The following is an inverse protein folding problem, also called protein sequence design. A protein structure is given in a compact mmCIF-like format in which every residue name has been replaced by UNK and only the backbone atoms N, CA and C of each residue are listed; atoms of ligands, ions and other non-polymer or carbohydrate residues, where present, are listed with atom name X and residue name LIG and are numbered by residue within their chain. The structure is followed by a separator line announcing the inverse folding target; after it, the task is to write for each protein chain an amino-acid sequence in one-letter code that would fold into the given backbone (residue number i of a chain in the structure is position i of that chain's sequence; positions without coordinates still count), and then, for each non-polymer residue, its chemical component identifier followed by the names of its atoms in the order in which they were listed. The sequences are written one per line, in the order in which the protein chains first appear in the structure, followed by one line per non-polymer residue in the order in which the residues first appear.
data_IF_363822464573
#
_entry.id   IF_363822464573
#
_cell.length_a   1.000
_cell.length_b   1.000
_cell.length_c   1.000
_cell.angle_alpha   90.00
_cell.angle_beta   90.00
_cell.angle_gamma   90.00
#
_symmetry.space_group_name_H-M   'P 1'
#
loop_
_entity.id
_entity.type
_entity.pdbx_description
1 polymer ?
#
# COMPACT_ATOMS: atom_id res chain seq x y z
N UNK A 1 -8.63 6.78 -26.38
CA UNK A 1 -8.97 7.13 -24.80
C UNK A 1 -9.59 8.71 -25.46
N UNK A 2 -11.12 9.16 -24.52
CA UNK A 2 -11.58 10.55 -25.40
C UNK A 2 -11.16 11.72 -24.16
N UNK A 3 -10.73 11.51 -22.96
CA UNK A 3 -10.88 11.97 -22.04
C UNK A 3 -9.33 11.51 -21.01
N UNK A 4 -8.47 11.00 -21.25
CA UNK A 4 -6.87 11.10 -21.11
C UNK A 4 -6.08 11.17 -22.22
N UNK A 5 -4.69 11.73 -21.60
CA UNK A 5 -3.74 11.53 -22.52
C UNK A 5 -2.73 11.53 -21.46
N UNK A 6 -1.75 10.60 -21.98
CA UNK A 6 -0.30 10.42 -21.52
C UNK A 6 0.39 11.73 -20.92
N UNK A 7 0.96 12.75 -21.39
CA UNK A 7 1.14 13.62 -21.10
C UNK A 7 0.12 14.96 -21.02
N UNK A 8 0.31 16.31 -19.88
CA UNK A 8 -0.36 17.17 -19.66
C UNK A 8 0.05 17.77 -21.14
N UNK A 9 0.72 17.90 -21.72
CA UNK A 9 1.13 18.62 -23.20
C UNK A 9 0.43 18.19 -24.10
N UNK A 10 -0.56 16.70 -24.28
CA UNK A 10 -1.37 16.32 -25.04
C UNK A 10 -2.49 16.60 -24.96
N UNK A 11 -3.01 17.05 -23.88
CA UNK A 11 -4.15 16.74 -23.26
C UNK A 11 -5.00 18.11 -23.96
N UNK A 12 -6.44 18.06 -24.48
CA UNK A 12 -6.62 18.61 -25.42
C UNK A 12 -7.86 20.31 -24.70
N UNK A 13 -7.77 19.62 -23.41
CA UNK A 13 -9.11 20.28 -22.69
C UNK A 13 -8.07 20.95 -20.96
N UNK A 14 -6.78 20.84 -21.08
CA UNK A 14 -5.81 21.34 -20.07
C UNK A 14 -6.16 23.02 -20.26
N UNK A 15 -6.01 23.99 -18.81
CA UNK A 15 -5.81 25.02 -18.43
C UNK A 15 -4.72 25.56 -18.54
N UNK A 16 -3.75 26.71 -19.07
CA UNK A 16 -2.97 27.12 -19.42
C UNK A 16 -1.86 27.11 -17.59
N UNK A 17 -3.17 27.75 -17.04
CA UNK A 17 -2.58 27.70 -15.54
C UNK A 17 -2.50 26.09 -14.37
N UNK A 18 -3.13 25.40 -14.87
CA UNK A 18 -3.46 23.86 -14.75
C UNK A 18 -1.84 23.62 -15.08
N UNK A 19 -1.38 23.67 -16.42
CA UNK A 19 -0.28 23.30 -17.00
C UNK A 19 1.05 23.63 -16.75
N UNK A 20 0.67 24.87 -16.21
CA UNK A 20 2.02 25.53 -15.25
C UNK A 20 2.19 25.27 -14.14
N UNK A 21 1.42 25.20 -13.43
CA UNK A 21 1.04 24.11 -11.82
C UNK A 21 1.90 22.82 -12.22
N UNK A 22 1.66 22.04 -13.18
CA UNK A 22 1.97 20.21 -13.34
C UNK A 22 3.45 20.78 -13.64
N UNK A 23 4.12 21.58 -14.53
CA UNK A 23 5.23 21.44 -15.74
C UNK A 23 6.43 22.17 -13.47
N UNK A 24 5.67 23.04 -12.93
CA UNK A 24 6.42 23.10 -11.66
C UNK A 24 6.40 22.03 -11.17
N UNK A 25 5.47 21.22 -10.80
CA UNK A 25 5.18 19.98 -9.51
C UNK A 25 5.63 18.92 -10.39
N UNK A 26 6.00 18.42 -11.29
CA UNK A 26 6.17 17.29 -12.24
C UNK A 26 7.99 17.06 -12.04
N UNK A 27 8.11 16.07 -11.83
CA UNK A 27 10.03 15.94 -11.60
C UNK A 27 9.74 15.08 -13.07
N UNK A 28 10.73 15.76 -14.03
CA UNK A 28 10.90 15.58 -15.44
C UNK A 28 11.31 14.17 -15.70
N UNK A 29 10.27 13.27 -15.80
CA UNK A 29 10.49 12.14 -15.80
C UNK A 29 11.45 11.99 -17.22
N UNK A 30 12.99 11.53 -17.33
CA UNK A 30 13.62 12.05 -18.44
C UNK A 30 12.79 11.08 -19.22
N UNK A 31 12.94 10.79 -21.03
CA UNK A 31 12.60 9.67 -22.09
C UNK A 31 13.72 8.54 -21.59
N UNK A 32 14.87 8.94 -21.29
CA UNK A 32 15.80 7.91 -21.74
C UNK A 32 15.91 6.55 -20.37
N UNK A 33 15.08 5.85 -20.37
CA UNK A 33 15.06 4.93 -19.93
C UNK A 33 16.04 4.05 -19.55
N UNK A 34 16.83 4.64 -18.44
CA UNK A 34 17.92 3.36 -18.08
C UNK A 34 17.48 2.24 -17.73
N UNK A 35 18.70 1.22 -18.21
CA UNK A 35 18.35 -0.22 -17.75
C UNK A 35 17.96 -0.17 -16.01
N UNK A 36 16.64 -0.53 -16.06
CA UNK A 36 15.99 -0.87 -14.33
C UNK A 36 17.19 -1.55 -13.24
N UNK A 37 17.69 -0.42 -11.94
CA UNK A 37 18.42 -0.82 -11.19
C UNK A 37 18.08 -2.22 -10.38
N UNK A 38 17.51 -3.28 -10.87
CA UNK A 38 17.03 -4.71 -10.14
C UNK A 38 17.40 -5.19 -8.68
N UNK A 39 18.95 -4.83 -8.71
CA UNK A 39 20.15 -5.37 -7.46
C UNK A 39 19.58 -3.87 -6.94
N UNK A 40 19.75 -3.35 -6.91
CA UNK A 40 19.79 -1.67 -5.90
C UNK A 40 18.32 -1.58 -5.55
N UNK A 41 17.38 -2.02 -6.11
CA UNK A 41 16.00 -2.15 -6.09
C UNK A 41 15.41 -3.51 -4.90
N UNK A 42 15.69 -3.98 -5.32
CA UNK A 42 15.36 -5.52 -4.79
C UNK A 42 16.35 -5.78 -3.14
N UNK A 43 17.19 -4.73 -2.79
CA UNK A 43 18.28 -4.80 -1.81
C UNK A 43 17.81 -3.67 -0.97
N UNK A 44 16.92 -2.57 -1.17
CA UNK A 44 16.36 -1.22 -0.34
C UNK A 44 15.53 -1.67 0.65
N UNK A 45 16.09 -1.42 1.69
CA UNK A 45 14.95 -1.57 2.89
C UNK A 45 13.38 -1.32 2.82
N UNK A 46 13.20 0.11 2.18
CA UNK A 46 12.27 0.66 2.01
C UNK A 46 11.19 -0.51 1.49
N UNK A 47 11.65 -1.07 0.13
CA UNK A 47 10.90 -1.43 -0.61
C UNK A 47 10.93 -3.00 0.18
N UNK A 48 11.83 -3.90 0.56
CA UNK A 48 11.77 -5.24 1.11
C UNK A 48 10.62 -4.82 2.22
N UNK A 49 10.29 -3.47 2.86
CA UNK A 49 9.42 -3.65 3.91
C UNK A 49 8.24 -3.16 3.20
N UNK A 50 7.58 -3.00 1.85
CA UNK A 50 6.56 -2.81 1.30
C UNK A 50 5.96 -3.89 0.49
N UNK A 51 7.30 -4.63 0.21
CA UNK A 51 6.51 -6.23 -0.42
C UNK A 51 6.09 -6.78 0.42
N UNK A 52 6.71 -6.83 1.89
CA UNK A 52 6.40 -7.61 3.06
C UNK A 52 4.83 -7.17 3.42
N UNK A 53 4.71 -5.90 3.52
CA UNK A 53 3.31 -4.86 3.83
C UNK A 53 2.06 -5.61 2.73
N UNK A 54 2.57 -5.90 1.44
CA UNK A 54 1.88 -5.85 0.48
C UNK A 54 1.74 -7.92 0.34
N UNK A 55 2.30 -8.20 0.85
CA UNK A 55 2.33 -10.18 1.06
C UNK A 55 1.18 -10.01 2.27
N UNK A 56 1.15 -9.53 3.76
CA UNK A 56 -0.14 -9.45 4.62
C UNK A 56 -1.16 -9.10 4.31
N UNK A 57 -1.20 -7.44 3.43
CA UNK A 57 -2.14 -7.32 3.16
C UNK A 57 -3.00 -7.99 2.20
N UNK A 58 -2.07 -8.66 1.19
CA UNK A 58 -3.13 -9.90 0.13
C UNK A 58 -3.15 -11.26 0.99
N UNK A 59 -2.88 -11.81 1.75
CA UNK A 59 -3.09 -12.51 2.54
C UNK A 59 -4.51 -12.43 3.49
N UNK A 60 -4.86 -11.15 4.07
CA UNK A 60 -6.11 -11.16 4.96
C UNK A 60 -6.95 -10.94 4.13
N UNK A 61 -6.56 -9.97 3.07
CA UNK A 61 -7.81 -9.14 2.02
C UNK A 61 -8.33 -10.68 1.36
N UNK A 62 -7.48 -11.42 0.98
CA UNK A 62 -8.33 -12.41 -0.32
C UNK A 62 -8.69 -14.03 1.00
N UNK A 63 -8.29 -13.93 1.79
CA UNK A 63 -8.51 -14.72 2.87
C UNK A 63 -10.26 -14.28 3.48
N UNK A 64 -10.63 -13.42 3.68
CA UNK A 64 -11.63 -13.02 4.10
C UNK A 64 -12.40 -13.03 2.86
N UNK A 65 -12.01 -12.42 1.54
CA UNK A 65 -12.93 -12.68 0.87
C UNK A 65 -13.53 -13.76 0.23
N UNK A 66 -12.82 -15.45 0.25
CA UNK A 66 -13.18 -16.02 -0.34
C UNK A 66 -13.94 -16.86 0.66
N UNK A 67 -13.39 -16.69 2.16
CA UNK A 67 -13.93 -17.52 3.27
C UNK A 67 -14.12 -16.93 4.41
N UNK A 68 -14.67 -15.69 4.63
CA UNK A 68 -15.84 -15.01 5.73
C UNK A 68 -17.16 -15.41 5.49
N UNK A 69 -18.01 -16.15 4.58
CA UNK A 69 -19.53 -16.95 4.59
C UNK A 69 -18.81 -17.99 5.13
N UNK A 70 -17.97 -18.70 4.73
CA UNK A 70 -18.16 -20.09 5.11
C UNK A 70 -17.48 -20.19 6.83
N UNK A 71 -16.25 -18.93 7.32
CA UNK A 71 -16.84 -18.88 8.88
C UNK A 71 -17.83 -18.28 9.09
N UNK A 72 -18.91 -17.69 8.72
CA UNK A 72 -19.91 -17.08 9.68
C UNK A 72 -20.99 -18.10 9.73
N UNK A 73 -20.66 -18.60 8.59
CA UNK A 73 -22.30 -20.54 8.63
C UNK A 73 -21.44 -20.99 9.92
N UNK A 74 -19.52 -21.00 10.30
CA UNK A 74 -19.84 -21.99 11.35
C UNK A 74 -20.56 -21.42 12.78
N UNK A 75 -21.04 -20.39 12.44
CA UNK A 75 -22.03 -19.77 13.86
C UNK A 75 -23.57 -19.93 13.60
N UNK A 76 -24.19 -20.42 12.62
CA UNK A 76 -25.31 -21.36 11.98
C UNK A 76 -26.24 -20.05 11.98
N UNK A 77 -25.59 -19.02 11.19
CA UNK A 77 -26.77 -17.79 10.94
C UNK A 77 -27.34 -18.52 9.81
N UNK A 78 -28.86 -17.07 9.57
CA UNK A 78 -29.17 -17.46 8.15
C UNK A 78 -28.61 -17.33 6.98
N UNK A 79 -29.03 -17.46 5.71
CA UNK A 79 -27.95 -17.28 4.40
C UNK A 79 -28.31 -15.59 4.33
N UNK A 80 -29.22 -14.86 4.68
CA UNK A 80 -29.52 -13.60 4.52
C UNK A 80 -28.42 -13.13 5.71
N UNK A 81 -28.62 -13.16 6.61
CA UNK A 81 -27.19 -12.06 7.56
C UNK A 81 -25.70 -12.55 6.98
N UNK A 82 -25.54 -14.05 6.85
CA UNK A 82 -23.97 -14.32 6.09
C UNK A 82 -24.20 -12.94 5.21
N UNK A 83 -24.39 -13.25 4.12
CA UNK A 83 -24.26 -12.29 3.05
C UNK A 83 -24.19 -10.50 3.38
N UNK A 84 -25.20 -10.31 4.89
CA UNK A 84 -24.97 -8.72 5.02
C UNK A 84 -23.94 -8.46 5.92
N UNK A 85 -23.60 -9.61 6.58
CA UNK A 85 -22.19 -9.76 7.70
C UNK A 85 -20.82 -9.39 6.66
N UNK A 86 -20.90 -10.58 5.51
CA UNK A 86 -19.44 -10.58 5.06
C UNK A 86 -19.77 -9.34 4.17
N UNK A 87 -20.65 -8.48 3.97
CA UNK A 87 -20.40 -6.84 3.20
C UNK A 87 -19.58 -6.13 4.14
N UNK A 88 -20.38 -6.06 5.33
CA UNK A 88 -19.92 -4.91 6.33
C UNK A 88 -18.22 -4.66 6.16
N UNK A 89 -17.50 -5.60 6.44
CA UNK A 89 -16.17 -5.02 6.43
C UNK A 89 -15.47 -4.57 5.49
N UNK A 90 -16.31 -4.53 4.07
CA UNK A 90 -15.46 -4.39 2.54
C UNK A 90 -15.82 -2.83 2.54
N UNK A 91 -17.68 -2.56 3.05
CA UNK A 91 -18.04 -1.55 3.21
C UNK A 91 -17.56 -0.04 3.94
N UNK A 92 -17.15 -0.84 5.18
CA UNK A 92 -16.49 -0.03 5.90
C UNK A 92 -15.16 0.21 5.47
N UNK A 93 -14.27 -0.61 5.06
CA UNK A 93 -12.73 -0.27 4.32
C UNK A 93 -12.91 0.30 3.53
N UNK A 94 -13.97 0.46 2.36
CA UNK A 94 -14.08 1.55 0.95
C UNK A 94 -14.22 3.13 1.74
N UNK A 95 -15.43 2.94 2.74
CA UNK A 95 -15.55 4.50 3.68
C UNK A 95 -13.98 5.13 4.56
N UNK A 96 -13.37 4.06 5.49
CA UNK A 96 -12.23 4.58 6.09
C UNK A 96 -10.88 4.85 5.00
N UNK A 97 -11.21 3.92 3.55
CA UNK A 97 -10.03 4.19 2.70
C UNK A 97 -10.14 5.50 2.36
N UNK A 98 -11.66 6.15 1.91
CA UNK A 98 -11.29 7.83 1.87
C UNK A 98 -11.05 8.85 2.61
N UNK A 99 -11.64 8.13 3.98
CA UNK A 99 -10.93 9.10 5.25
C UNK A 99 -9.86 9.21 5.34
N UNK A 100 -9.14 8.17 4.71
CA UNK A 100 -7.46 7.86 5.14
C UNK A 100 -6.42 9.21 4.23
N UNK A 101 -7.51 8.80 3.09
CA UNK A 101 -6.60 10.00 1.56
C UNK A 101 -6.76 11.56 2.48
N UNK A 102 -7.58 11.63 2.99
CA UNK A 102 -8.12 12.72 3.39
C UNK A 102 -7.43 13.36 4.85
N UNK A 103 -7.09 12.71 5.97
CA UNK A 103 -6.17 12.67 6.58
C UNK A 103 -5.06 12.79 6.28
N UNK A 104 -4.43 11.94 5.48
CA UNK A 104 -3.12 11.47 5.10
C UNK A 104 -2.85 13.11 4.34
N UNK A 105 -3.34 13.47 3.40
CA UNK A 105 -3.20 14.64 2.70
C UNK A 105 -3.29 16.31 3.84
N UNK A 106 -4.52 15.96 4.68
CA UNK A 106 -3.98 17.07 5.84
C UNK A 106 -2.80 17.31 6.72
N UNK A 107 -2.70 16.29 7.28
CA UNK A 107 -1.10 15.86 8.17
C UNK A 107 0.06 16.78 7.38
N UNK A 108 0.15 15.93 5.67
CA UNK A 108 1.31 16.66 4.99
C UNK A 108 1.18 17.99 4.60
N UNK A 109 -0.16 18.45 3.94
CA UNK A 109 -0.01 19.64 3.80
C UNK A 109 0.17 20.82 4.68
N UNK A 110 -0.68 20.36 5.91
CA UNK A 110 -0.59 21.32 6.97
C UNK A 110 1.23 20.98 7.55
N UNK A 111 2.18 20.19 7.21
CA UNK A 111 3.20 20.45 7.55
C UNK A 111 3.15 19.61 9.31
N UNK A 112 2.15 19.14 9.67
CA UNK A 112 1.91 18.53 11.10
C UNK A 112 3.11 17.50 10.96
N UNK A 113 3.14 16.15 10.12
CA UNK A 113 3.97 15.58 10.21
C UNK A 113 4.92 15.47 8.68
N UNK A 114 6.11 14.93 9.27
CA UNK A 114 6.87 14.15 8.06
C UNK A 114 5.94 13.27 6.78
N UNK A 115 6.39 13.19 5.78
CA UNK A 115 5.58 12.62 4.47
C UNK A 115 5.90 11.05 5.07
N UNK A 116 7.06 10.59 5.63
CA UNK A 116 7.39 9.40 6.04
C UNK A 116 6.88 8.80 7.29
N UNK A 117 6.09 9.73 8.41
CA UNK A 117 5.76 9.32 9.70
C UNK A 117 4.42 9.58 9.36
N UNK A 118 3.87 10.64 8.89
CA UNK A 118 2.67 10.00 8.19
C UNK A 118 1.91 8.95 7.59
N UNK A 119 3.04 8.45 6.89
CA UNK A 119 2.76 6.99 6.10
C UNK A 119 2.94 6.18 6.87
N UNK A 120 3.87 6.10 7.97
CA UNK A 120 4.06 5.08 9.07
C UNK A 120 2.95 5.13 9.39
N UNK A 121 2.61 6.16 10.33
CA UNK A 121 0.99 6.30 11.30
C UNK A 121 -0.02 5.43 10.80
N UNK A 122 -0.02 6.11 9.36
CA UNK A 122 -1.55 5.41 9.04
C UNK A 122 -1.40 3.61 8.93
N UNK A 123 0.11 3.44 8.20
CA UNK A 123 -0.43 2.09 7.99
C UNK A 123 -0.31 1.01 9.78
N UNK A 124 0.65 2.05 10.46
CA UNK A 124 0.80 1.13 11.69
C UNK A 124 -0.43 0.88 12.35
N UNK A 125 -1.60 2.51 12.63
CA UNK A 125 -3.14 2.25 12.83
C UNK A 125 -3.74 1.40 11.78
N UNK A 126 -3.94 1.45 10.92
CA UNK A 126 -4.63 0.06 10.02
C UNK A 126 -4.23 -1.33 10.13
N UNK A 127 -2.57 -1.73 10.28
CA UNK A 127 -2.34 -3.00 10.35
C UNK A 127 -2.31 -3.67 11.76
N UNK A 128 -2.50 -2.36 12.49
CA UNK A 128 -2.05 -3.24 14.09
C UNK A 128 -3.69 -2.83 14.44
N UNK A 129 -4.37 -2.53 14.15
CA UNK A 129 -5.67 -2.66 14.38
C UNK A 129 -6.43 -3.93 14.22
N UNK A 130 -5.97 -4.12 12.49
CA UNK A 130 -6.61 -5.50 11.82
C UNK A 130 -5.70 -6.63 12.71
N UNK A 131 -4.56 -6.27 12.99
CA UNK A 131 -3.94 -7.90 13.62
C UNK A 131 -4.35 -7.97 14.91
N UNK A 132 -4.59 -6.89 15.78
CA UNK A 132 -5.22 -6.72 17.21
C UNK A 132 -6.51 -7.79 16.98
N UNK A 133 -7.61 -7.05 16.06
CA UNK A 133 -8.72 -8.21 16.22
C UNK A 133 -8.61 -9.18 15.81
N UNK A 134 -7.72 -9.60 14.60
CA UNK A 134 -7.81 -11.02 14.29
C UNK A 134 -7.13 -12.17 15.35
N UNK A 135 -6.16 -11.25 16.34
CA UNK A 135 -5.49 -11.97 17.92
C UNK A 135 -6.44 -12.39 18.52
N UNK A 136 -7.61 -11.28 18.26
CA UNK A 136 -8.81 -11.47 19.67
C UNK A 136 -9.56 -12.47 19.05
N UNK A 137 -10.15 -12.60 17.77
CA UNK A 137 -10.88 -13.61 16.89
C UNK A 137 -10.45 -15.12 17.36
N UNK A 138 -8.83 -15.05 17.65
CA UNK A 138 -8.65 -16.30 17.72
C UNK A 138 -8.76 -16.97 19.37
N UNK A 139 -9.01 -15.99 19.86
CA UNK A 139 -10.06 -17.11 21.16
C UNK A 139 -11.80 -16.69 21.53
N UNK A 140 -11.82 -15.93 20.84
CA UNK A 140 -13.29 -15.93 20.90
C UNK A 140 -14.57 -17.00 20.12
N UNK A 141 -15.80 -17.39 20.83
CA UNK A 141 -16.16 -18.30 20.67
C UNK A 141 -17.99 -17.61 20.06
N UNK A 142 -17.92 -16.20 20.48
CA UNK A 142 -19.38 -15.82 20.47
C UNK A 142 -19.38 -15.17 18.98
N UNK A 143 -20.47 -15.17 18.08
CA UNK A 143 -20.50 -15.21 16.73
C UNK A 143 -20.36 -13.38 16.79
N UNK A 144 -21.65 -13.14 16.99
CA UNK A 144 -21.76 -11.57 17.55
C UNK A 144 -20.64 -10.71 17.53
N UNK A 145 -19.64 -11.06 18.50
CA UNK A 145 -18.12 -10.58 18.67
C UNK A 145 -17.46 -10.54 17.48
N UNK A 146 -17.31 -11.75 17.35
CA UNK A 146 -16.70 -12.28 15.60
C UNK A 146 -16.68 -11.40 14.75
N UNK A 147 -18.37 -11.22 14.46
CA UNK A 147 -18.88 -10.34 13.40
C UNK A 147 -18.03 -8.91 13.29
N UNK A 148 -18.31 -8.10 14.59
CA UNK A 148 -18.18 -6.72 15.19
C UNK A 148 -16.32 -7.09 14.60
N UNK A 149 -15.78 -7.85 15.31
CA UNK A 149 -14.18 -7.59 15.19
C UNK A 149 -13.63 -7.91 13.90
N UNK A 150 -14.16 -8.56 12.99
CA UNK A 150 -14.07 -8.69 11.71
C UNK A 150 -14.37 -7.12 11.16
N UNK A 151 -15.95 -6.81 11.23
CA UNK A 151 -16.14 -6.08 10.88
C UNK A 151 -14.89 -4.60 10.81
N UNK A 152 -14.59 -4.35 12.04
CA UNK A 152 -13.58 -3.15 12.73
C UNK A 152 -12.43 -3.46 12.11
N UNK A 153 -11.85 -5.05 12.58
CA UNK A 153 -10.22 -4.82 11.79
C UNK A 153 -10.10 -4.90 10.16
N UNK A 154 -10.85 -5.59 9.54
CA UNK A 154 -10.98 -5.10 8.08
C UNK A 154 -11.59 -4.23 7.49
N UNK A 155 -12.14 -3.74 8.59
CA UNK A 155 -12.46 -1.78 8.14
C UNK A 155 -11.55 -1.06 8.28
N UNK A 156 -10.63 -1.50 9.35
CA UNK A 156 -9.68 -0.44 9.48
C UNK A 156 -8.52 -0.38 9.05
N UNK A 157 -8.37 -1.54 8.11
CA UNK A 157 -7.16 -1.58 7.05
C UNK A 157 -7.94 -1.27 6.03
N UNK A 158 -8.52 -0.01 5.83
CA UNK A 158 -8.53 1.14 4.47
C UNK A 158 -7.81 2.21 4.83
N UNK A 159 -7.64 2.43 6.13
CA UNK A 159 -6.20 3.45 7.04
C UNK A 159 -5.22 3.43 6.32
N UNK A 160 -4.51 2.01 6.10
CA UNK A 160 -3.27 1.73 5.07
C UNK A 160 -3.45 2.00 3.99
N UNK A 161 -4.29 2.29 2.89
CA UNK A 161 -4.07 2.48 1.95
C UNK A 161 -3.44 4.11 1.45
N UNK A 162 -3.62 4.77 2.77
CA UNK A 162 -2.88 6.43 2.43
C UNK A 162 -1.59 6.01 2.82
N UNK A 163 -1.38 4.76 3.62
CA UNK A 163 0.07 4.91 4.33
C UNK A 163 0.90 3.89 3.42
N UNK A 164 0.82 2.78 2.86
CA UNK A 164 1.45 1.72 2.06
C UNK A 164 1.50 1.95 0.42
N UNK A 165 0.25 2.10 -0.19
CA UNK A 165 -0.45 2.16 -1.44
C UNK A 165 0.31 3.26 -2.13
N UNK A 166 0.88 4.83 -1.59
CA UNK A 166 0.83 5.91 -2.19
C UNK A 166 2.50 5.98 -2.12
N UNK A 167 2.90 4.96 -0.85
CA UNK A 167 4.41 5.09 -0.82
C UNK A 167 5.05 4.33 -2.08
N UNK A 168 4.69 3.59 -2.71
CA UNK A 168 5.45 3.58 -3.87
C UNK A 168 5.67 5.05 -4.97
N UNK A 169 4.85 5.71 -4.82
CA UNK A 169 5.08 7.03 -5.65
C UNK A 169 6.28 8.12 -4.58
N UNK A 170 6.21 8.00 -3.35
CA UNK A 170 6.89 8.73 -2.49
C UNK A 170 8.97 7.41 -2.74
N UNK A 171 8.56 6.33 -2.69
CA UNK A 171 9.87 5.87 -3.43
C UNK A 171 10.61 6.00 -4.50
N UNK A 172 9.92 6.16 -5.74
CA UNK A 172 10.52 6.05 -6.95
C UNK A 172 9.45 6.63 -7.59
N UNK A 173 9.05 7.89 -7.98
CA UNK A 173 8.25 8.08 -9.18
C UNK A 173 8.29 7.76 -10.75
N UNK A 174 9.73 7.76 -11.25
CA UNK A 174 10.12 6.90 -12.37
C UNK A 174 9.72 5.28 -11.97
N UNK A 175 9.91 4.72 -11.46
CA UNK A 175 9.59 2.86 -11.32
C UNK A 175 8.30 2.44 -10.82
N UNK A 176 7.53 3.65 -10.52
CA UNK A 176 5.90 3.04 -9.85
C UNK A 176 5.64 1.75 -10.07
N UNK A 177 5.64 2.11 -11.42
CA UNK A 177 4.81 0.61 -12.56
C UNK A 177 5.09 -0.45 -12.33
N UNK A 178 6.73 -0.72 -12.02
CA UNK A 178 7.26 -1.78 -11.65
C UNK A 178 7.31 -2.10 -9.93
N UNK A 179 7.49 -1.02 -9.12
CA UNK A 179 7.56 -1.08 -7.85
C UNK A 179 5.69 -1.75 -7.42
N UNK A 180 4.86 -1.38 -8.36
CA UNK A 180 3.38 -1.43 -7.76
C UNK A 180 2.81 -3.09 -8.65
N UNK A 181 3.91 -3.34 -9.61
CA UNK A 181 3.54 -4.70 -10.05
C UNK A 181 4.27 -6.04 -9.60
N UNK A 182 5.64 -5.42 -8.90
CA UNK A 182 6.36 -6.88 -8.07
C UNK A 182 5.34 -6.71 -6.73
N UNK A 183 4.65 -5.70 -5.92
CA UNK A 183 4.12 -5.88 -4.86
C UNK A 183 2.66 -6.20 -4.78
N UNK A 184 2.23 -6.11 -5.82
CA UNK A 184 0.95 -6.57 -6.25
C UNK A 184 1.18 -8.56 -6.64
N UNK A 185 1.88 -8.10 -7.07
CA UNK A 185 2.40 -10.05 -7.57
C UNK A 185 2.54 -10.69 -5.91
N UNK A 186 3.43 -10.14 -4.92
CA UNK A 186 3.53 -10.52 -3.53
C UNK A 186 2.32 -10.81 -2.88
N UNK A 187 1.42 -9.93 -3.48
CA UNK A 187 0.17 -9.63 -2.77
C UNK A 187 -1.02 -11.12 -3.60
N UNK A 188 -0.71 -11.48 -4.60
CA UNK A 188 -1.40 -12.50 -5.67
C UNK A 188 -0.93 -13.68 -4.61
N UNK A 189 0.29 -14.11 -4.57
CA UNK A 189 0.51 -15.21 -3.73
C UNK A 189 0.31 -15.54 -2.36
N UNK A 190 0.55 -14.39 -1.96
CA UNK A 190 -0.67 -14.61 -0.54
C UNK A 190 -1.89 -14.57 -0.31
N UNK A 191 -2.56 -14.21 -1.50
CA UNK A 191 -3.94 -14.36 -2.01
C UNK A 191 -4.10 -15.57 -1.91
N UNK A 192 -3.41 -16.52 -2.95
CA UNK A 192 -3.47 -17.86 -3.08
C UNK A 192 -3.41 -18.92 -2.13
N UNK A 193 -2.56 -18.37 -0.43
CA UNK A 193 -1.96 -18.96 0.33
C UNK A 193 -2.53 -18.94 1.32
N UNK A 194 -3.16 -17.90 1.74
CA UNK A 194 -4.31 -17.56 2.94
C UNK A 194 -5.15 -18.18 2.97
N UNK A 195 -6.40 -18.69 1.26
CA UNK A 195 -7.56 -19.34 1.53
C UNK A 195 -7.16 -20.78 1.70
N UNK A 196 -5.82 -21.26 0.55
CA UNK A 196 -6.02 -22.79 0.53
C UNK A 196 -5.32 -22.98 2.32
N UNK A 197 -4.80 -22.08 3.02
CA UNK A 197 -4.02 -22.61 4.34
C UNK A 197 -5.39 -23.08 5.47
N UNK A 198 -6.84 -22.11 5.41
CA UNK A 198 -7.95 -21.97 6.10
C UNK A 198 -8.70 -23.50 5.53
N UNK A 199 -8.89 -23.01 4.52
CA UNK A 199 -9.62 -24.75 3.50
C UNK A 199 -8.87 -25.85 4.10
N UNK A 200 -7.68 -26.03 4.21
CA UNK A 200 -6.69 -27.09 5.05
C UNK A 200 -6.90 -27.41 6.56
N UNK A 201 -7.13 -26.31 7.30
CA UNK A 201 -7.33 -26.11 8.74
C UNK A 201 -8.57 -27.13 8.91
N UNK A 202 -9.60 -26.14 8.18
CA UNK A 202 -11.22 -27.00 7.90
C UNK A 202 -11.01 -28.21 7.69
N UNK A 203 -10.36 -28.54 6.85
CA UNK A 203 -10.61 -30.13 6.41
C UNK A 203 -10.07 -30.88 7.76
N UNK A 204 -9.02 -30.59 7.80
CA UNK A 204 -8.22 -31.71 9.08
C UNK A 204 -8.50 -31.24 10.53
N UNK A 205 -9.93 -31.00 10.86
CA UNK A 205 -10.71 -29.49 11.90
C UNK A 205 -10.60 -31.14 13.00
N UNK A 206 -10.94 -32.42 12.65
CA UNK A 206 -11.18 -33.55 13.43
C UNK A 206 -9.63 -33.85 14.16
N UNK A 207 -8.68 -34.23 13.38
CA UNK A 207 -7.42 -33.92 13.78
C UNK A 207 -6.53 -32.97 14.46
N UNK A 208 -7.03 -31.84 14.59
CA UNK A 208 -6.28 -30.08 14.94
C UNK A 208 -6.43 -30.64 16.69
N UNK A 209 -7.71 -31.09 16.83
CA UNK A 209 -8.40 -31.47 18.43
C UNK A 209 -7.24 -32.27 19.26
N UNK A 210 -5.97 -32.59 18.58
CA UNK A 210 -5.01 -33.84 19.30
C UNK A 210 -5.31 -34.21 20.30
N UNK A 211 -6.48 -35.06 20.20
CA UNK A 211 -7.33 -35.75 21.48
C UNK A 211 -7.90 -35.32 22.57
N UNK A 212 -7.59 -33.62 23.06
CA UNK A 212 -8.74 -33.31 23.51
C UNK A 212 -10.46 -33.49 22.85
N UNK A 213 -11.04 -33.77 24.25
CA UNK A 213 -12.20 -33.30 24.28
C UNK A 213 -12.87 -32.62 23.79
N UNK A 214 -13.58 -31.89 22.45
CA UNK A 214 -13.93 -30.49 22.65
C UNK A 214 -15.08 -29.94 23.61
N UNK A 215 -15.29 -29.16 24.38
CA UNK A 215 -16.31 -28.67 24.88
C UNK A 215 -17.24 -29.11 23.79
N UNK A 216 -19.00 -29.42 24.20
CA UNK A 216 -20.00 -30.01 23.46
C UNK A 216 -20.35 -28.76 22.61
N UNK A 217 -20.48 -27.91 23.54
CA UNK A 217 -21.16 -26.91 23.12
C UNK A 217 -20.21 -25.73 22.22
N UNK A 218 -19.02 -26.29 21.60
CA UNK A 218 -18.20 -25.70 20.26
C UNK A 218 -17.92 -26.94 19.31
N UNK A 219 -18.39 -26.03 18.15
CA UNK A 219 -18.08 -26.82 16.42
C UNK A 219 -16.78 -26.66 16.44
N UNK A 220 -16.11 -27.62 15.99
CA UNK A 220 -14.68 -28.24 15.39
C UNK A 220 -14.13 -27.15 14.20
N UNK A 221 -15.06 -27.10 13.91
CA UNK A 221 -14.63 -25.52 12.55
C UNK A 221 -14.35 -24.74 13.20
N UNK A 222 -14.74 -23.85 14.47
CA UNK A 222 -14.37 -22.88 15.00
C UNK A 222 -12.83 -22.88 15.89
N UNK A 223 -12.45 -24.13 15.77
CA UNK A 223 -10.89 -24.16 16.28
C UNK A 223 -9.80 -24.26 15.20
N UNK A 224 -10.42 -24.47 13.88
CA UNK A 224 -9.80 -24.30 12.87
C UNK A 224 -9.62 -22.80 12.35
N UNK A 225 -10.85 -22.10 12.84
CA UNK A 225 -10.38 -20.58 12.57
C UNK A 225 -10.12 -19.93 12.90
N UNK A 226 -9.65 -20.12 14.65
CA UNK A 226 -8.64 -19.72 15.17
C UNK A 226 -7.28 -19.99 14.82
N UNK A 227 -7.18 -21.07 14.44
CA UNK A 227 -5.54 -20.87 14.11
C UNK A 227 -4.98 -20.31 12.76
N UNK A 228 -6.57 -20.24 11.87
CA UNK A 228 -6.72 -19.43 10.70
C UNK A 228 -6.10 -17.80 10.74
N UNK A 229 -6.70 -17.41 11.81
CA UNK A 229 -6.78 -16.02 12.13
C UNK A 229 -5.88 -15.32 13.23
N UNK A 230 -5.18 -16.60 13.75
CA UNK A 230 -3.87 -16.03 14.78
C UNK A 230 -2.75 -15.98 13.82
N UNK A 231 -2.52 -17.17 12.67
CA UNK A 231 -1.61 -16.93 11.61
C UNK A 231 -1.69 -15.79 10.90
N UNK A 232 -2.84 -15.46 10.86
CA UNK A 232 -2.74 -14.26 9.97
C UNK A 232 -2.54 -12.99 10.81
N UNK A 233 -2.95 -12.85 12.07
CA UNK A 233 -2.51 -11.85 12.58
C UNK A 233 -1.05 -12.18 13.17
N UNK A 234 -0.34 -12.87 13.17
CA UNK A 234 1.40 -13.04 13.21
C UNK A 234 1.78 -12.27 11.78
N UNK A 235 1.34 -12.58 10.68
CA UNK A 235 1.79 -12.31 9.32
C UNK A 235 1.58 -10.65 9.38
N UNK A 236 0.19 -10.03 9.80
CA UNK A 236 0.03 -8.87 10.22
C UNK A 236 0.87 -8.34 10.95
N UNK A 237 1.14 -8.88 11.96
CA UNK A 237 1.73 -7.92 13.08
C UNK A 237 3.34 -7.96 12.79
N UNK A 238 3.70 -8.82 12.03
CA UNK A 238 5.23 -9.07 11.88
C UNK A 238 5.76 -7.51 9.81
N UNK A 239 4.44 -8.09 9.36
CA UNK A 239 4.24 -6.48 8.27
C UNK A 239 4.82 -5.50 8.51
N UNK A 240 3.29 -4.86 9.83
CA UNK A 240 3.35 -3.98 10.23
C UNK A 240 4.49 -3.54 11.03
N UNK A 241 5.00 -4.31 11.92
CA UNK A 241 6.75 -4.21 12.70
C UNK A 241 7.78 -4.09 11.86
N UNK A 242 7.82 -4.55 11.15
CA UNK A 242 8.42 -4.23 9.49
C UNK A 242 8.17 -3.40 9.00
N UNK A 243 6.97 -2.70 8.61
CA UNK A 243 7.14 -1.38 7.67
C UNK A 243 7.23 -0.24 8.99
N UNK A 244 6.60 -0.42 9.35
CA UNK A 244 6.91 0.67 11.02
C UNK A 244 8.38 1.20 11.19
N UNK A 245 9.43 0.39 11.34
CA UNK A 245 10.93 0.00 11.33
C UNK A 245 11.18 0.49 10.23
N UNK A 246 11.11 0.49 8.99
CA UNK A 246 12.01 0.42 7.56
C UNK A 246 11.20 1.20 6.73
N UNK A 247 10.11 1.32 6.77
CA UNK A 247 9.45 2.33 5.45
C UNK A 247 10.20 3.56 5.61
N UNK A 248 9.99 3.91 4.55
CA UNK A 248 10.43 5.54 4.14
C UNK A 248 9.57 6.04 3.23
N UNK A 249 9.67 7.42 3.04
CA UNK A 249 8.79 8.12 2.31
C UNK A 249 9.57 8.84 1.85
N UNK A 250 10.58 9.38 1.67
CA UNK A 250 11.81 9.41 0.86
C UNK A 250 12.22 8.57 -0.02
N UNK A 251 12.41 10.24 -1.18
CA UNK A 251 12.85 9.24 -2.65
C UNK A 251 14.53 9.05 -2.86
N UNK A 252 14.32 7.16 -3.13
CA UNK A 252 15.66 6.81 -2.98
C UNK A 252 16.67 6.92 -3.71
N UNK A 253 17.47 6.69 -3.02
CA UNK A 253 18.69 7.12 -4.45
C UNK A 253 18.82 6.43 -5.44
N UNK A 254 18.43 4.44 -5.34
CA UNK A 254 18.78 4.27 -6.97
C UNK A 254 17.81 4.19 -7.83
N UNK A 255 16.53 5.64 -7.12
CA UNK A 255 15.70 6.20 -8.03
C UNK A 255 15.70 7.60 -8.75
N UNK A 256 17.39 8.46 -8.36
CA UNK A 256 17.54 9.02 -8.61
C UNK A 256 18.35 8.72 -9.88
N UNK A 257 18.67 9.85 -11.20
CA UNK A 257 19.52 9.80 -12.09
C UNK A 257 20.46 10.49 -11.60
N UNK A 258 21.95 9.29 -11.02
CA UNK A 258 23.39 10.36 -10.93
C UNK A 258 22.99 10.62 -12.86
N UNK A 259 22.94 12.43 -12.79
CA UNK A 259 23.42 13.37 -13.31
C UNK A 259 25.36 12.46 -13.10
N UNK A 260 25.81 12.27 -13.70
CA UNK A 260 27.03 11.95 -14.14
C UNK A 260 27.93 13.60 -14.59
N UNK A 261 28.10 14.16 -13.04
CA UNK A 261 29.10 15.18 -13.21
C UNK A 261 30.15 14.50 -13.77
N UNK A 262 30.42 13.82 -15.06
CA UNK A 262 31.85 14.35 -15.63
C UNK A 262 32.56 15.43 -15.40
N UNK A 263 33.84 15.37 -14.50
CA UNK A 263 34.06 16.14 -14.84
C UNK A 263 33.56 17.31 -16.18
N UNK A 264 33.57 18.88 -16.12
CA UNK A 264 33.93 19.90 -16.53
C UNK A 264 34.71 19.82 -16.19
N UNK A 265 36.16 19.31 -16.54
CA UNK A 265 37.42 20.16 -16.98
C UNK A 265 37.55 21.43 -17.31
N UNK A 266 37.76 22.34 -16.39
CA UNK A 266 38.37 23.95 -16.65
C UNK A 266 38.53 23.47 -18.30
N UNK A 267 37.49 23.75 -19.31
CA UNK A 267 37.98 24.53 -20.91
C UNK A 267 38.01 26.24 -20.84
N UNK A 268 39.49 26.50 -20.63
CA UNK A 268 40.00 27.24 -20.83
C UNK A 268 39.42 28.83 -21.37
N UNK A 269 39.34 29.75 -20.54
CA UNK A 269 39.24 31.02 -20.49
C UNK A 269 39.10 31.63 -22.38
N UNK A 270 37.81 31.85 -23.35
CA UNK A 270 38.29 32.24 -24.33
C UNK A 270 37.18 33.62 -23.93
N UNK A 271 37.95 34.57 -23.24
CA UNK A 271 36.95 35.99 -23.50
C UNK A 271 37.05 36.11 -25.00
N UNK A 272 35.61 36.11 -25.17
CA UNK A 272 35.00 36.39 -26.66
C UNK A 272 33.49 37.12 -26.98
N UNK A 273 32.54 36.80 -25.65
CA UNK A 273 31.09 36.88 -25.75
C UNK A 273 30.54 37.74 -24.83
N UNK A 274 31.02 39.03 -24.33
CA UNK A 274 30.63 40.12 -24.33
C UNK A 274 30.34 41.59 -24.75
N UNK A 275 30.59 41.34 -25.82
CA UNK A 275 30.85 42.31 -26.90
C UNK A 275 29.37 42.74 -27.88
N UNK A 276 28.71 41.37 -28.52
CA UNK A 276 27.38 41.53 -28.88
C UNK A 276 25.98 42.13 -28.64
N UNK A 277 26.30 42.04 -27.28
CA UNK A 277 24.38 42.63 -26.44
C UNK A 277 24.47 43.91 -26.88
N UNK A 278 25.23 44.98 -26.94
CA UNK A 278 24.91 46.29 -26.73
C UNK A 278 25.07 47.26 -28.03
N UNK A 279 25.22 46.36 -29.29
CA UNK A 279 25.72 47.02 -30.26
C UNK A 279 23.93 47.48 -31.07
N UNK A 280 22.98 46.53 -30.82
CA UNK A 280 22.15 46.30 -31.50
C UNK A 280 20.68 47.21 -31.13
N UNK A 281 20.93 48.04 -30.09
CA UNK A 281 20.17 48.78 -29.02
C UNK A 281 19.84 50.37 -29.35
N UNK A 282 20.89 50.92 -30.48
CA UNK A 282 21.17 52.05 -30.22
C UNK A 282 20.93 52.74 -31.65
N UNK A 283 20.64 52.19 -32.61
CA UNK A 283 20.02 52.68 -33.95
C UNK A 283 18.78 52.71 -34.00
N UNK A 284 17.80 52.59 -33.23
CA UNK A 284 16.51 53.04 -33.19
C UNK A 284 15.97 54.26 -32.21
N UNK A 285 16.56 55.28 -32.14
CA UNK A 285 16.06 56.28 -32.07
C UNK A 285 16.51 57.44 -32.55
N UNK A 286 16.62 58.11 -34.14
CA UNK A 286 16.83 59.36 -34.32
C UNK A 286 16.18 59.62 -34.98
#
# INVERSE_FOLDING_TARGET
MVFSSDTPDNHPYISEQEMMCLKNETVQLSADWKSTPWASMLRSKPFIALCLCSFAKGWVFDLLLAEAPTFLNAFNLTVEEIGLFSALPFALRLALSYLSAIIGDYFINRNILSQTTARKLLNTIGFGTEAACLFSMGFIYSGSACVILLTIGSGTAGLYVSGWQTNHLDLAPQYVGILVAVTQSMSNLAGIIGPLLATYFISIRGKLTFGREIPPNISEDIYAWHMTFLISALIDATGCAFYATFASGELQPWATEEENTEELSPVASTSGAKSSYNAINQNKIR
#
